data_IF_242577761400
#
_entry.id   IF_242577761400
#
_cell.length_a   1.000
_cell.length_b   1.000
_cell.length_c   1.000
_cell.angle_alpha   90.00
_cell.angle_beta   90.00
_cell.angle_gamma   90.00
#
_symmetry.space_group_name_H-M   'P 1'
#
loop_
_entity.id
_entity.type
_entity.pdbx_description
1 polymer ?
#
# COMPACT_ATOMS: atom_id res chain seq x y z
N UNK A 1 7.93 -58.60 3.72
CA UNK A 1 8.99 -57.84 2.30
C UNK A 1 7.81 -56.96 1.49
N UNK A 2 7.41 -55.93 1.43
CA UNK A 2 7.98 -54.90 1.30
C UNK A 2 7.23 -54.42 -0.12
N UNK A 3 6.45 -53.50 -0.34
CA UNK A 3 6.18 -52.16 -1.16
C UNK A 3 5.44 -53.18 -2.84
N UNK A 4 4.89 -52.31 -3.31
CA UNK A 4 3.78 -51.15 -3.16
C UNK A 4 3.67 -50.35 -4.40
N UNK A 5 3.03 -49.94 -5.23
CA UNK A 5 2.63 -49.24 -6.36
C UNK A 5 1.13 -48.86 -6.65
N UNK A 6 0.32 -48.55 -5.89
CA UNK A 6 -0.77 -47.90 -6.12
C UNK A 6 -0.65 -47.03 -7.07
N UNK A 7 -1.38 -46.62 -7.88
CA UNK A 7 -1.55 -45.34 -8.93
C UNK A 7 -2.33 -44.59 -8.15
N UNK A 8 -2.02 -43.75 -7.66
CA UNK A 8 -2.82 -42.63 -7.38
C UNK A 8 -3.66 -41.97 -8.30
N UNK A 9 -4.82 -41.68 -8.46
CA UNK A 9 -5.48 -41.21 -9.19
C UNK A 9 -5.04 -39.66 -9.09
N UNK A 10 -5.21 -38.78 -10.15
CA UNK A 10 -5.45 -37.65 -10.09
C UNK A 10 -5.86 -37.15 -9.94
N UNK A 11 -6.46 -36.21 -9.34
CA UNK A 11 -7.78 -35.57 -8.72
C UNK A 11 -8.84 -34.98 -10.20
N UNK A 12 -10.04 -34.92 -10.07
CA UNK A 12 -10.30 -34.18 -11.73
C UNK A 12 -10.60 -32.95 -10.84
N UNK A 13 -10.34 -31.74 -12.16
CA UNK A 13 -11.10 -30.34 -12.42
C UNK A 13 -10.82 -29.63 -11.11
N UNK A 14 -9.94 -28.67 -10.44
CA UNK A 14 -9.81 -27.73 -10.25
C UNK A 14 -9.78 -26.50 -10.89
N UNK A 15 -10.68 -25.54 -11.12
CA UNK A 15 -10.15 -24.57 -11.63
C UNK A 15 -9.06 -23.68 -11.86
N UNK A 16 -8.39 -23.95 -13.30
CA UNK A 16 -7.02 -23.42 -13.22
C UNK A 16 -7.50 -21.79 -13.11
N UNK A 17 -6.70 -21.60 -12.01
CA UNK A 17 -6.56 -19.63 -11.60
C UNK A 17 -5.67 -19.36 -12.88
N UNK A 18 -6.09 -17.88 -13.16
CA UNK A 18 -5.31 -17.63 -14.38
C UNK A 18 -3.99 -17.41 -13.59
N UNK A 19 -2.90 -18.30 -14.21
CA UNK A 19 -1.13 -17.82 -13.41
C UNK A 19 -0.86 -16.76 -14.69
N UNK A 20 -1.19 -15.51 -14.39
CA UNK A 20 -0.45 -14.78 -14.94
C UNK A 20 0.39 -14.80 -14.35
N UNK A 21 1.60 -14.52 -14.81
CA UNK A 21 2.92 -14.32 -14.77
C UNK A 21 3.40 -13.15 -13.61
N UNK A 22 3.16 -13.40 -12.23
CA UNK A 22 3.57 -12.43 -11.08
C UNK A 22 4.87 -13.36 -10.45
N UNK A 23 5.46 -12.32 -9.87
CA UNK A 23 6.43 -13.05 -9.20
C UNK A 23 6.01 -13.89 -7.77
N UNK A 24 6.68 -14.90 -7.84
CA UNK A 24 6.28 -15.53 -6.26
C UNK A 24 6.27 -14.92 -5.15
N UNK A 25 4.83 -14.37 -4.49
CA UNK A 25 4.90 -13.90 -3.68
C UNK A 25 4.37 -14.74 -2.39
N UNK A 26 5.67 -14.74 -1.39
CA UNK A 26 5.42 -15.43 -0.12
C UNK A 26 4.80 -14.53 0.76
N UNK A 27 4.35 -15.76 1.79
CA UNK A 27 3.30 -15.61 3.02
C UNK A 27 4.40 -15.34 4.12
N UNK A 28 4.47 -14.61 4.71
CA UNK A 28 4.96 -15.00 5.95
C UNK A 28 4.23 -14.91 7.30
N UNK A 29 3.59 -15.95 7.92
CA UNK A 29 3.14 -16.28 9.17
C UNK A 29 3.46 -16.45 10.27
N UNK A 30 3.04 -15.28 11.44
CA UNK A 30 3.51 -15.18 12.70
C UNK A 30 2.62 -15.27 13.60
N UNK A 31 3.06 -16.29 14.10
CA UNK A 31 1.96 -16.63 15.81
C UNK A 31 2.72 -16.82 16.47
N UNK A 32 2.30 -16.53 17.70
CA UNK A 32 3.66 -17.33 18.85
C UNK A 32 2.78 -18.72 19.81
N UNK A 33 2.21 -19.03 18.78
CA UNK A 33 1.31 -20.64 18.91
C UNK A 33 1.55 -21.37 17.87
N UNK A 34 2.56 -21.82 17.94
CA UNK A 34 3.02 -23.19 16.89
C UNK A 34 1.68 -23.96 15.94
N UNK A 35 0.84 -24.36 17.13
CA UNK A 35 -0.12 -24.99 15.96
C UNK A 35 -1.01 -24.21 14.90
N UNK A 36 -1.07 -22.66 14.96
CA UNK A 36 -1.70 -21.96 14.75
C UNK A 36 -0.94 -21.63 13.30
N UNK A 37 0.19 -21.05 13.68
CA UNK A 37 1.20 -21.20 12.32
C UNK A 37 1.14 -22.51 11.47
N UNK A 38 1.43 -23.70 11.66
CA UNK A 38 1.03 -24.57 10.96
C UNK A 38 -0.21 -25.15 10.30
N UNK A 39 -1.38 -24.69 10.68
CA UNK A 39 -2.50 -24.93 10.27
C UNK A 39 -2.88 -23.99 9.10
N UNK A 40 -2.59 -22.45 9.54
CA UNK A 40 -2.56 -21.08 8.58
C UNK A 40 -1.66 -21.84 7.47
N UNK A 41 -0.26 -21.98 7.86
CA UNK A 41 0.50 -22.12 6.69
C UNK A 41 0.07 -23.31 5.77
N UNK A 42 -0.15 -24.97 6.26
CA UNK A 42 -0.92 -25.82 5.50
C UNK A 42 -1.87 -25.46 4.75
N UNK A 43 -2.66 -25.02 5.34
CA UNK A 43 -4.17 -24.58 4.70
C UNK A 43 -3.47 -23.63 3.33
N UNK A 44 -2.77 -22.54 3.18
CA UNK A 44 -2.43 -21.44 2.23
C UNK A 44 -1.26 -22.69 1.35
N UNK A 45 -0.34 -23.15 1.52
CA UNK A 45 -0.09 -24.16 0.70
C UNK A 45 -0.89 -24.61 -0.31
N UNK A 46 -1.79 -25.46 0.66
CA UNK A 46 -2.69 -26.01 -0.15
C UNK A 46 -3.55 -25.07 -1.16
N UNK A 47 -3.32 -23.92 -0.85
CA UNK A 47 -3.88 -23.11 -2.02
C UNK A 47 -3.02 -22.34 -3.17
N UNK A 48 -1.79 -23.12 -2.93
CA UNK A 48 -0.76 -22.68 -3.75
C UNK A 48 0.28 -21.42 -3.42
N UNK A 49 -0.04 -20.92 -2.34
CA UNK A 49 1.33 -20.22 -2.10
C UNK A 49 2.49 -20.73 -1.23
N UNK A 50 3.55 -19.97 -1.55
CA UNK A 50 4.74 -20.60 -0.33
C UNK A 50 4.54 -19.52 0.73
N UNK A 51 4.64 -20.39 2.11
CA UNK A 51 4.64 -19.43 3.36
C UNK A 51 6.03 -19.94 4.00
N UNK A 52 6.30 -19.16 4.95
CA UNK A 52 7.26 -18.99 6.13
C UNK A 52 6.74 -18.82 7.31
N UNK A 53 7.13 -20.07 7.67
CA UNK A 53 6.89 -20.03 9.13
C UNK A 53 7.38 -19.14 10.07
N UNK A 54 7.05 -18.43 11.29
CA UNK A 54 8.10 -18.07 12.85
C UNK A 54 7.14 -17.93 13.72
N UNK A 55 7.62 -18.12 14.62
CA UNK A 55 6.90 -18.09 15.83
C UNK A 55 7.76 -16.94 16.88
N UNK A 56 7.77 -15.88 16.82
CA UNK A 56 7.97 -14.84 17.08
C UNK A 56 8.44 -13.72 16.30
N UNK A 57 8.32 -12.05 16.46
CA UNK A 57 8.06 -10.78 15.87
C UNK A 57 9.92 -10.75 15.43
N UNK A 58 10.55 -10.65 16.40
CA UNK A 58 11.55 -11.10 16.13
C UNK A 58 12.57 -11.69 14.69
N UNK A 59 11.81 -13.26 15.00
CA UNK A 59 12.39 -13.74 13.95
C UNK A 59 11.72 -13.48 12.58
N UNK A 60 10.43 -12.56 12.78
CA UNK A 60 9.59 -12.43 11.20
C UNK A 60 10.37 -11.18 10.68
N UNK A 61 10.83 -10.38 11.55
CA UNK A 61 11.78 -9.35 11.03
C UNK A 61 12.74 -9.73 10.66
N UNK A 62 14.05 -10.92 10.99
CA UNK A 62 14.80 -11.21 10.55
C UNK A 62 14.59 -11.86 9.22
N UNK A 63 13.70 -13.02 9.39
CA UNK A 63 13.26 -13.47 8.09
C UNK A 63 12.73 -12.73 6.84
N UNK A 64 11.93 -11.41 6.77
CA UNK A 64 11.58 -10.40 6.16
C UNK A 64 12.53 -9.77 5.45
N UNK A 65 13.84 -9.31 6.21
CA UNK A 65 15.09 -8.39 6.36
C UNK A 65 16.05 -9.34 5.35
N UNK A 66 15.83 -10.81 5.11
CA UNK A 66 16.50 -11.53 4.57
C UNK A 66 15.51 -12.28 2.68
N UNK A 67 14.70 -12.05 2.93
CA UNK A 67 13.94 -12.46 1.77
C UNK A 67 13.00 -11.68 1.02
N UNK A 68 13.68 -10.72 0.29
CA UNK A 68 12.26 -9.88 -0.41
C UNK A 68 11.66 -10.21 -1.03
N UNK A 69 11.52 -11.43 -1.50
CA UNK A 69 10.03 -12.13 -1.57
C UNK A 69 9.00 -11.97 -1.40
N UNK A 70 8.67 -11.85 0.05
CA UNK A 70 7.83 -11.91 1.08
C UNK A 70 7.00 -10.48 0.68
N UNK A 71 5.70 -10.75 0.48
CA UNK A 71 5.19 -9.42 -0.38
C UNK A 71 3.80 -9.84 0.50
N UNK A 72 3.19 -10.53 1.50
CA UNK A 72 1.89 -10.83 2.27
C UNK A 72 2.83 -10.79 3.84
N UNK A 73 2.19 -10.39 4.52
CA UNK A 73 2.80 -10.75 6.13
C UNK A 73 1.26 -11.01 7.18
N UNK A 74 1.18 -12.14 7.03
CA UNK A 74 0.17 -12.43 7.65
C UNK A 74 0.70 -12.35 9.71
N UNK A 75 -0.26 -11.96 10.91
CA UNK A 75 0.52 -12.16 11.92
C UNK A 75 -0.45 -11.57 13.04
N UNK A 76 -0.45 -12.15 14.36
CA UNK A 76 -1.08 -12.06 15.50
C UNK A 76 -0.48 -10.39 16.14
N UNK A 77 -1.83 -10.15 16.78
CA UNK A 77 -1.82 -9.05 17.06
C UNK A 77 -0.64 -8.70 18.38
N UNK A 78 -1.09 -9.91 19.56
CA UNK A 78 -0.88 -9.97 20.42
C UNK A 78 -0.19 -11.16 20.81
N UNK A 79 1.55 -10.67 20.67
CA UNK A 79 2.46 -11.50 20.56
C UNK A 79 3.48 -11.22 21.65
N UNK A 80 4.10 -12.21 22.86
CA UNK A 80 5.09 -11.50 24.24
C UNK A 80 6.21 -10.79 23.35
N UNK A 81 6.26 -9.89 24.18
CA UNK A 81 7.98 -8.74 23.48
C UNK A 81 7.63 -7.55 23.04
N UNK A 82 7.28 -8.12 21.69
CA UNK A 82 6.69 -7.05 20.46
C UNK A 82 5.59 -7.82 19.99
N UNK A 83 4.71 -6.25 19.64
CA UNK A 83 3.45 -6.77 18.90
C UNK A 83 3.27 -6.78 17.84
N UNK A 84 2.15 -7.10 16.76
CA UNK A 84 2.45 -7.53 15.24
C UNK A 84 2.40 -5.63 15.10
N UNK A 85 1.76 -5.08 15.57
CA UNK A 85 1.83 -3.32 14.95
C UNK A 85 3.37 -2.91 14.78
N UNK A 86 4.08 -2.84 15.89
CA UNK A 86 5.57 -2.68 16.32
C UNK A 86 6.45 -3.30 15.27
N UNK A 87 6.28 -4.74 15.27
CA UNK A 87 6.53 -5.73 14.38
C UNK A 87 6.54 -5.16 12.73
N UNK A 88 5.61 -4.58 12.21
CA UNK A 88 5.50 -4.35 10.61
C UNK A 88 5.31 -2.42 10.77
N UNK A 89 5.86 -1.93 11.68
CA UNK A 89 6.23 -0.92 11.83
C UNK A 89 7.81 -0.57 11.80
N UNK A 90 9.12 -1.90 12.38
CA UNK A 90 9.93 -2.11 12.33
C UNK A 90 9.93 -2.55 11.07
N UNK A 91 9.86 -3.83 10.55
CA UNK A 91 9.84 -4.07 8.69
C UNK A 91 9.55 -2.87 7.98
N UNK A 92 9.11 -1.82 8.21
CA UNK A 92 8.41 -0.78 7.35
C UNK A 92 9.23 0.02 7.40
N UNK A 93 10.81 -0.29 8.25
CA UNK A 93 11.48 1.06 8.92
C UNK A 93 12.88 0.19 7.96
N UNK A 94 12.90 -1.41 8.23
CA UNK A 94 13.90 -1.86 8.34
C UNK A 94 14.11 -2.68 6.66
N UNK A 95 13.17 -2.26 5.33
CA UNK A 95 12.79 -2.51 4.11
C UNK A 95 13.17 -1.73 4.00
N UNK A 96 13.09 -0.46 4.19
CA UNK A 96 12.79 0.84 3.64
C UNK A 96 11.59 1.54 2.64
N UNK A 97 11.93 1.84 1.97
CA UNK A 97 10.90 1.96 0.57
C UNK A 97 11.01 1.09 -0.09
N UNK A 98 11.81 0.34 -0.69
CA UNK A 98 12.34 -0.49 -1.97
C UNK A 98 11.63 -1.72 -1.38
N UNK A 99 11.18 -2.42 -0.45
CA UNK A 99 10.31 -4.22 -0.09
C UNK A 99 9.07 -3.19 0.14
N UNK A 100 8.09 -3.44 -0.71
CA UNK A 100 6.84 -3.81 -0.85
C UNK A 100 6.29 -4.63 0.08
N UNK A 101 5.53 -4.52 0.73
CA UNK A 101 4.52 -5.52 1.42
C UNK A 101 3.57 -5.03 2.26
N UNK A 102 2.05 -5.74 2.13
CA UNK A 102 0.98 -5.51 3.02
C UNK A 102 0.77 -6.89 4.10
N UNK A 103 0.09 -5.91 4.91
CA UNK A 103 0.30 -6.95 6.35
C UNK A 103 -0.96 -6.93 6.99
N UNK A 104 -1.63 -8.49 6.94
CA UNK A 104 -2.69 -8.68 7.59
C UNK A 104 -2.76 -9.67 9.18
N UNK A 105 -3.80 -8.38 10.24
CA UNK A 105 -3.48 -9.02 11.17
C UNK A 105 -4.75 -9.92 11.62
N UNK A 106 -4.01 -10.64 13.08
CA UNK A 106 -5.50 -11.91 13.46
C UNK A 106 -5.43 -11.13 15.28
N UNK A 107 -6.61 -11.05 15.57
CA UNK A 107 -6.81 -10.91 16.85
C UNK A 107 -7.99 -10.97 17.43
N UNK A 108 -7.70 -12.11 18.69
CA UNK A 108 -8.37 -12.29 19.55
C UNK A 108 -9.54 -11.43 19.95
N UNK A 109 -9.10 -10.31 20.45
CA UNK A 109 -9.77 -9.03 21.50
C UNK A 109 -9.80 -7.71 20.06
N UNK A 110 -10.68 -7.57 19.63
CA UNK A 110 -10.45 -6.51 18.51
C UNK A 110 -11.33 -5.09 19.80
N UNK A 111 -10.36 -4.79 20.45
CA UNK A 111 -10.78 -3.39 21.11
C UNK A 111 -10.42 -1.97 19.86
N UNK A 112 -10.94 -1.01 19.59
CA UNK A 112 -11.56 -0.03 18.94
C UNK A 112 -10.08 0.80 18.98
N UNK A 113 -9.56 0.51 20.09
CA UNK A 113 -7.57 1.42 20.56
C UNK A 113 -6.95 0.86 19.59
N UNK A 114 -6.78 -0.81 19.42
CA UNK A 114 -5.88 -1.35 18.78
C UNK A 114 -6.27 -1.55 17.22
N UNK A 115 -7.16 -1.18 16.89
CA UNK A 115 -7.71 -1.12 14.94
C UNK A 115 -7.44 0.27 14.65
N UNK A 116 -7.65 1.67 15.64
CA UNK A 116 -7.00 2.21 15.24
C UNK A 116 -5.39 2.95 14.85
N UNK A 117 -4.54 2.25 15.83
CA UNK A 117 -2.92 2.14 15.62
C UNK A 117 -2.75 1.24 14.48
N UNK A 118 -3.36 0.41 13.89
CA UNK A 118 -2.69 -0.42 12.99
C UNK A 118 -3.58 0.39 11.77
N UNK A 119 -4.34 0.69 11.73
CA UNK A 119 -5.15 1.52 10.58
C UNK A 119 -4.15 2.43 10.41
N UNK A 120 -3.32 3.55 11.40
CA UNK A 120 -2.45 4.29 11.46
C UNK A 120 -0.92 3.96 11.11
N UNK A 121 -0.67 2.67 11.67
CA UNK A 121 0.71 1.75 11.01
C UNK A 121 0.54 1.36 9.45
N UNK A 122 -0.60 1.66 9.04
CA UNK A 122 -0.86 0.91 7.53
C UNK A 122 -0.92 -0.39 7.12
N UNK A 123 -1.69 -1.17 8.47
CA UNK A 123 -1.86 -2.29 8.18
C UNK A 123 -3.29 -2.34 7.19
N UNK A 124 -2.70 -3.78 5.88
CA UNK A 124 -3.76 -3.68 5.22
C UNK A 124 -5.49 -4.50 5.34
N UNK A 125 -5.09 -5.72 6.36
CA UNK A 125 -6.63 -5.66 6.55
C UNK A 125 -6.44 -6.49 8.51
N UNK A 126 -7.70 -6.73 8.88
CA UNK A 126 -7.38 -7.55 10.08
C UNK A 126 -8.93 -8.68 10.28
N UNK A 127 -8.44 -9.35 11.07
CA UNK A 127 -9.30 -10.73 10.87
C UNK A 127 -9.52 -11.24 12.43
N UNK A 128 -10.83 -11.37 12.85
CA UNK A 128 -10.82 -11.69 14.66
C UNK A 128 -10.85 -13.10 14.37
N UNK A 129 -10.25 -13.86 15.20
CA UNK A 129 -9.92 -14.96 15.94
C UNK A 129 -11.27 -15.76 16.83
N UNK A 130 -12.02 -16.78 16.59
CA UNK A 130 -11.45 -17.49 15.35
C UNK A 130 -11.63 -17.52 13.81
N UNK A 131 -10.38 -16.95 12.93
CA UNK A 131 -10.02 -16.85 11.76
C UNK A 131 -10.90 -17.85 10.78
N UNK A 132 -11.79 -17.46 9.93
CA UNK A 132 -12.74 -17.98 8.92
C UNK A 132 -11.52 -18.78 7.64
N UNK A 133 -10.74 -19.68 7.13
CA UNK A 133 -9.58 -19.55 6.21
C UNK A 133 -10.07 -19.21 5.23
N UNK A 134 -11.31 -19.49 4.38
CA UNK A 134 -11.98 -19.24 3.23
C UNK A 134 -11.90 -17.59 3.43
N UNK A 135 -12.69 -17.11 4.45
CA UNK A 135 -12.65 -15.39 4.23
C UNK A 135 -10.95 -14.74 4.47
N UNK A 136 -10.26 -15.62 4.81
CA UNK A 136 -8.77 -15.34 5.02
C UNK A 136 -8.12 -15.29 3.58
N UNK A 137 -8.47 -16.56 3.06
CA UNK A 137 -8.17 -16.80 1.70
C UNK A 137 -8.03 -15.70 1.15
N UNK A 138 -9.72 -15.65 0.57
CA UNK A 138 -9.97 -14.00 0.32
C UNK A 138 -9.37 -12.88 0.02
N UNK A 139 -8.76 -12.84 1.49
CA UNK A 139 -8.36 -11.31 1.66
C UNK A 139 -6.94 -11.70 1.76
N UNK A 140 -6.30 -12.71 1.90
CA UNK A 140 -5.23 -12.97 0.96
C UNK A 140 -4.54 -12.79 -0.34
N UNK A 141 -5.41 -13.61 -1.11
CA UNK A 141 -5.80 -13.23 -2.70
C UNK A 141 -5.84 -11.46 -2.91
N UNK A 142 -6.94 -11.04 -2.60
CA UNK A 142 -6.90 -9.44 -2.49
C UNK A 142 -5.87 -8.54 -2.37
N UNK A 143 -5.15 -9.23 -1.19
CA UNK A 143 -3.93 -8.28 -1.03
C UNK A 143 -2.18 -8.25 -2.00
N UNK A 144 -2.35 -9.91 -2.32
CA UNK A 144 -1.61 -10.06 -3.18
C UNK A 144 -2.03 -9.26 -4.32
N UNK A 145 -3.07 -9.30 -4.83
CA UNK A 145 -3.59 -8.20 -5.95
C UNK A 145 -3.08 -7.25 -5.94
N UNK A 146 -3.85 -6.23 -4.62
CA UNK A 146 -3.22 -5.39 -4.20
C UNK A 146 -1.66 -5.02 -4.51
N UNK A 147 -0.79 -5.50 -3.66
CA UNK A 147 0.52 -5.44 -3.78
C UNK A 147 1.10 -5.58 -5.59
N UNK A 148 0.57 -6.19 -6.18
CA UNK A 148 1.43 -6.62 -7.64
C UNK A 148 0.87 -5.27 -8.50
N UNK A 149 -0.43 -4.42 -8.47
CA UNK A 149 -0.74 -3.53 -9.06
C UNK A 149 0.17 -2.19 -8.46
N UNK A 150 0.69 -2.38 -6.97
CA UNK A 150 1.31 -1.43 -6.60
C UNK A 150 2.96 -1.67 -6.88
N UNK A 151 3.36 -2.75 -7.21
CA UNK A 151 4.51 -2.93 -8.16
C UNK A 151 4.73 -2.57 -9.46
N UNK A 152 3.42 -2.59 -10.01
CA UNK A 152 3.43 -2.56 -11.43
C UNK A 152 3.47 -0.82 -11.64
N UNK A 153 2.76 -0.09 -11.00
CA UNK A 153 2.67 1.49 -10.94
C UNK A 153 3.82 1.58 -10.68
N UNK A 154 4.40 1.51 -9.55
CA UNK A 154 6.06 2.00 -9.18
C UNK A 154 6.78 1.58 -10.23
N UNK A 155 6.91 0.05 -10.61
CA UNK A 155 7.71 -0.35 -12.13
C UNK A 155 7.71 1.10 -12.99
N UNK A 156 6.08 1.25 -13.31
CA UNK A 156 6.15 2.45 -14.57
C UNK A 156 6.11 3.63 -14.27
N UNK A 157 6.19 4.15 -13.41
CA UNK A 157 6.64 5.53 -12.49
C UNK A 157 7.90 5.47 -12.72
N UNK A 158 9.03 4.43 -12.22
CA UNK A 158 10.30 4.73 -12.27
C UNK A 158 10.50 4.61 -13.84
N UNK A 159 10.08 3.86 -14.86
CA UNK A 159 10.24 4.23 -16.27
C UNK A 159 9.94 4.93 -16.82
N UNK A 160 9.20 6.02 -16.57
CA UNK A 160 8.32 7.05 -17.12
C UNK A 160 9.41 8.53 -16.63
N UNK A 161 9.85 8.13 -14.89
CA UNK A 161 10.81 8.81 -14.71
C UNK A 161 12.37 8.86 -15.61
N UNK A 162 12.70 7.81 -15.84
CA UNK A 162 14.11 7.70 -17.02
C UNK A 162 13.86 7.87 -17.94
N UNK A 163 12.70 7.98 -18.58
CA UNK A 163 12.21 8.78 -20.09
C UNK A 163 12.38 10.14 -19.77
N UNK A 164 11.74 11.02 -18.31
CA UNK A 164 11.81 11.99 -18.79
C UNK A 164 13.27 12.76 -18.57
N UNK A 165 14.03 11.64 -17.67
CA UNK A 165 15.55 12.24 -17.84
C UNK A 165 16.41 12.41 -18.69
N UNK A 166 16.06 11.58 -19.80
CA UNK A 166 16.82 10.96 -20.97
C UNK A 166 16.50 12.40 -21.98
N UNK A 167 14.80 12.64 -21.87
CA UNK A 167 14.18 13.96 -22.45
C UNK A 167 14.80 14.92 -22.90
N UNK A 168 15.11 15.25 -20.75
CA UNK A 168 15.91 16.27 -20.31
C UNK A 168 17.08 16.67 -20.81
N UNK A 169 18.24 15.73 -20.99
CA UNK A 169 19.49 15.85 -21.36
C UNK A 169 19.54 16.07 -23.01
N UNK A 170 18.69 15.29 -23.60
CA UNK A 170 18.65 15.04 -25.26
C UNK A 170 18.62 16.93 -25.14
N UNK A 171 17.46 17.19 -24.64
CA UNK A 171 17.35 18.71 -24.95
C UNK A 171 18.15 19.65 -24.61
N UNK A 172 19.04 19.52 -23.74
CA UNK A 172 20.08 20.46 -23.39
C UNK A 172 21.56 20.18 -24.06
N UNK A 173 21.58 18.97 -24.72
CA UNK A 173 22.60 18.63 -26.08
C UNK A 173 22.57 19.71 -26.83
N UNK A 174 20.66 19.30 -27.49
CA UNK A 174 20.52 20.20 -28.26
C UNK A 174 20.58 21.90 -28.18
N UNK A 175 20.45 22.69 -27.46
CA UNK A 175 20.41 23.63 -26.69
C UNK A 175 22.21 23.89 -26.44
N UNK A 176 23.17 23.57 -26.32
CA UNK A 176 24.35 23.51 -26.22
C UNK A 176 25.18 23.51 -27.58
N UNK A 177 24.11 22.75 -28.52
CA UNK A 177 24.38 22.70 -30.47
C UNK A 177 24.27 23.84 -30.93
N UNK A 178 22.91 24.38 -30.80
CA UNK A 178 22.13 25.31 -31.08
C UNK A 178 22.93 26.79 -30.86
N UNK A 179 23.80 27.14 -29.22
CA UNK A 179 24.39 28.20 -29.10
C UNK A 179 25.92 27.99 -30.46
N UNK A 180 26.36 26.74 -30.35
CA UNK A 180 27.60 26.58 -30.94
C UNK A 180 27.16 27.22 -32.47
N UNK A 181 25.87 27.66 -32.91
CA UNK A 181 25.37 27.84 -34.21
C UNK A 181 25.58 29.97 -34.26
N UNK A 182 24.64 29.65 -32.85
CA UNK A 182 24.97 31.55 -33.31
C UNK A 182 25.95 32.46 -32.24
N UNK A 183 26.86 32.28 -32.93
CA UNK A 183 27.85 33.71 -32.55
C UNK A 183 27.47 34.94 -33.07
N UNK A 184 27.02 35.66 -32.20
CA UNK A 184 27.19 36.86 -31.79
C UNK A 184 26.76 37.25 -30.52
N UNK A 185 27.58 38.05 -30.15
CA UNK A 185 27.01 38.67 -28.39
C UNK A 185 26.17 39.79 -28.95
N UNK A 186 25.13 40.03 -28.02
CA UNK A 186 24.65 41.07 -27.97
C UNK A 186 23.90 41.08 -26.16
N UNK A 187 23.87 42.09 -25.89
CA UNK A 187 23.74 41.97 -24.18
C UNK A 187 22.05 42.19 -23.57
N UNK A 188 21.75 41.89 -22.26
CA UNK A 188 20.89 42.38 -21.52
C UNK A 188 19.32 41.51 -21.67
N UNK A 189 18.73 40.23 -21.01
CA UNK A 189 17.56 40.41 -21.39
C UNK A 189 17.43 40.26 -19.50
N UNK A 190 17.17 41.32 -19.16
CA UNK A 190 16.32 41.16 -17.54
C UNK A 190 15.61 40.09 -17.09
N UNK A 191 15.97 39.46 -16.13
CA UNK A 191 15.68 38.72 -14.54
C UNK A 191 14.27 39.14 -14.44
N UNK A 192 13.58 38.03 -15.16
CA UNK A 192 11.86 38.06 -14.61
C UNK A 192 11.55 36.87 -13.93
N UNK A 193 11.58 36.96 -12.49
CA UNK A 193 11.10 36.18 -11.77
C UNK A 193 10.41 35.26 -12.26
N UNK A 194 10.85 33.76 -12.53
CA UNK A 194 10.04 32.45 -12.24
C UNK A 194 10.19 32.05 -11.06
N UNK A 195 9.39 32.47 -10.38
CA UNK A 195 8.66 31.91 -9.25
C UNK A 195 8.62 30.35 -9.48
N UNK A 196 9.10 29.58 -8.79
CA UNK A 196 8.79 28.23 -8.76
C UNK A 196 7.70 28.20 -7.66
N UNK A 197 6.67 27.42 -8.68
CA UNK A 197 4.79 27.08 -8.18
C UNK A 197 5.44 26.05 -8.11
N UNK A 198 6.15 25.79 -6.54
CA UNK A 198 6.10 24.70 -5.09
C UNK A 198 4.70 24.33 -5.44
N UNK A 199 3.98 23.19 -5.53
CA UNK A 199 2.88 22.71 -5.38
C UNK A 199 3.00 22.02 -4.07
N UNK A 200 2.21 23.57 -3.47
CA UNK A 200 1.93 23.36 -1.98
C UNK A 200 0.75 22.82 -1.67
N UNK A 201 0.92 21.05 -1.05
CA UNK A 201 0.76 19.97 -0.94
C UNK A 201 0.01 20.62 0.45
N UNK A 202 -1.61 21.08 0.87
CA UNK A 202 -1.99 21.39 2.17
C UNK A 202 -1.23 20.51 3.31
N UNK A 203 -1.10 21.07 4.38
CA UNK A 203 -0.23 20.28 5.39
C UNK A 203 -1.02 19.91 6.13
N UNK A 204 -2.43 19.46 5.64
CA UNK A 204 -3.33 18.15 6.27
C UNK A 204 -3.20 17.03 5.80
N UNK A 205 -2.68 16.97 4.61
CA UNK A 205 -2.26 15.64 3.94
C UNK A 205 -0.84 15.18 3.93
N UNK A 206 -0.45 15.44 5.14
CA UNK A 206 1.11 14.98 5.49
C UNK A 206 0.85 13.88 6.89
N UNK A 207 -0.63 14.36 7.38
CA UNK A 207 -0.12 13.19 8.39
C UNK A 207 -1.58 11.99 8.66
N UNK A 208 -1.68 11.51 6.99
CA UNK A 208 -2.62 10.46 6.53
C UNK A 208 -1.53 9.22 6.48
N UNK A 209 -1.79 8.34 6.92
CA UNK A 209 -0.93 6.99 6.39
C UNK A 209 -1.67 7.15 4.42
N UNK A 210 -0.66 6.56 3.82
CA UNK A 210 -1.25 6.03 2.23
C UNK A 210 -2.41 5.43 2.07
N UNK A 211 -2.68 4.61 2.89
CA UNK A 211 -4.24 3.99 2.41
C UNK A 211 -5.37 4.99 2.63
N UNK A 212 -4.94 5.63 4.24
CA UNK A 212 -6.07 7.15 4.36
C UNK A 212 -6.14 8.38 3.44
N UNK A 213 -5.16 8.01 2.75
CA UNK A 213 -5.31 9.47 1.86
C UNK A 213 -5.72 8.94 0.10
N UNK A 214 -5.13 7.69 0.10
CA UNK A 214 -6.35 6.49 -1.30
C UNK A 214 -7.46 6.60 -0.70
N UNK A 215 -8.46 6.47 0.69
CA UNK A 215 -9.84 6.50 0.56
C UNK A 215 -9.79 7.77 0.23
N UNK A 216 -9.44 9.03 1.19
CA UNK A 216 -9.67 10.12 0.96
C UNK A 216 -9.88 10.44 0.00
N UNK A 217 -8.92 9.97 -0.94
CA UNK A 217 -9.17 10.70 -2.51
C UNK A 217 -10.83 9.74 -3.14
N UNK A 218 -10.80 9.11 -3.13
CA UNK A 218 -11.48 8.11 -3.52
C UNK A 218 -13.30 8.32 -2.62
N UNK A 219 -12.82 8.90 -1.59
CA UNK A 219 -14.30 9.81 -1.04
C UNK A 219 -14.50 10.77 -1.57
N UNK A 220 -14.02 11.70 -2.14
CA UNK A 220 -13.62 13.22 -2.20
C UNK A 220 -14.32 12.96 -3.87
N UNK A 221 -14.31 12.01 -4.94
CA UNK A 221 -14.71 11.82 -5.99
C UNK A 221 -16.52 11.14 -5.79
N UNK A 222 -16.85 10.51 -4.96
CA UNK A 222 -18.48 10.89 -4.91
C UNK A 222 -18.53 9.42 -4.77
N UNK A 223 -17.58 8.26 -4.69
CA UNK A 223 -17.84 7.05 -4.32
C UNK A 223 -18.47 6.40 -3.02
N UNK A 224 -19.50 5.22 -2.69
CA UNK A 224 -19.95 4.77 -1.77
C UNK A 224 -19.00 3.84 -1.20
N UNK A 225 -19.06 3.68 0.50
CA UNK A 225 -18.51 2.72 1.33
C UNK A 225 -18.05 1.39 0.74
N UNK A 226 -19.66 1.00 -0.50
CA UNK A 226 -19.44 -0.42 -0.88
C UNK A 226 -18.76 -0.53 -1.78
N UNK A 227 -18.68 0.62 -2.74
CA UNK A 227 -17.49 1.08 -3.89
C UNK A 227 -16.05 1.10 -3.72
N UNK A 228 -15.74 2.21 -2.60
CA UNK A 228 -14.48 1.95 -2.19
C UNK A 228 -13.97 1.01 -1.19
N UNK A 229 -14.80 0.13 -0.78
CA UNK A 229 -14.24 -1.23 -0.44
C UNK A 229 -13.64 -2.31 -1.64
N UNK A 230 -14.86 -1.95 -2.53
CA UNK A 230 -14.23 -2.82 -3.97
C UNK A 230 -13.09 -2.17 -4.70
N UNK A 231 -12.56 -0.78 -4.28
CA UNK A 231 -11.65 -0.08 -5.57
C UNK A 231 -10.52 -0.58 -4.53
N UNK A 232 -10.41 -0.58 -3.43
CA UNK A 232 -9.40 -1.01 -1.94
C UNK A 232 -8.75 -1.86 -1.87
N UNK A 233 -9.72 -2.89 -2.50
CA UNK A 233 -9.64 -4.36 -1.55
C UNK A 233 -9.65 -4.55 -0.04
N UNK A 234 -10.31 -3.68 0.11
CA UNK A 234 -11.01 -3.82 2.18
C UNK A 234 -12.28 -4.16 2.19
N UNK A 235 -12.70 -4.82 3.49
CA UNK A 235 -14.28 -4.48 3.57
C UNK A 235 -14.75 -3.28 3.72
N UNK A 236 -16.41 -3.30 3.86
CA UNK A 236 -17.15 -2.20 3.58
C UNK A 236 -16.95 -1.38 5.26
N UNK A 237 -16.32 -2.28 6.45
CA UNK A 237 -16.43 -1.68 7.72
C UNK A 237 -15.44 -1.17 7.79
N UNK A 238 -14.18 -1.50 7.37
CA UNK A 238 -12.64 -1.18 7.53
C UNK A 238 -12.75 0.67 6.62
N UNK A 239 -13.58 0.58 5.30
CA UNK A 239 -13.99 1.84 4.99
C UNK A 239 -14.36 2.76 5.74
N UNK A 240 -15.69 2.66 5.96
CA UNK A 240 -16.59 3.37 6.74
C UNK A 240 -15.66 4.15 7.94
N UNK A 241 -14.38 3.03 8.85
CA UNK A 241 -13.44 3.60 9.67
C UNK A 241 -12.20 4.60 9.10
N UNK A 242 -11.81 3.77 7.83
CA UNK A 242 -10.86 5.19 7.30
C UNK A 242 -11.90 6.68 7.18
N UNK A 243 -13.03 6.38 6.67
CA UNK A 243 -13.61 7.74 6.42
C UNK A 243 -13.72 8.33 7.67
N UNK A 244 -14.29 8.08 8.81
CA UNK A 244 -14.49 8.60 10.33
C UNK A 244 -13.21 9.09 10.63
N UNK A 245 -12.05 8.39 10.53
CA UNK A 245 -11.12 8.78 10.45
C UNK A 245 -10.02 9.95 10.24
N UNK A 246 -10.22 9.74 8.78
CA UNK A 246 -10.01 11.02 7.55
C UNK A 246 -10.65 12.36 8.11
N UNK A 247 -11.49 12.26 8.42
CA UNK A 247 -12.59 13.23 8.96
C UNK A 247 -11.82 14.16 10.17
N UNK A 248 -11.62 13.42 11.04
CA UNK A 248 -11.15 13.31 12.19
C UNK A 248 -10.05 13.86 11.86
N UNK A 249 -8.65 13.47 11.34
CA UNK A 249 -7.33 13.73 11.28
C UNK A 249 -7.52 15.62 10.22
N UNK A 250 -8.53 15.30 9.51
CA UNK A 250 -8.05 16.91 8.65
C UNK A 250 -9.39 17.22 9.33
N UNK A 251 -9.53 17.80 10.35
CA UNK A 251 -10.83 18.49 10.90
C UNK A 251 -11.91 19.16 10.12
N UNK A 252 -12.28 17.96 9.48
CA UNK A 252 -13.52 18.29 8.74
C UNK A 252 -14.53 17.33 9.24
N UNK A 253 -15.77 18.08 9.07
CA UNK A 253 -17.02 17.49 9.98
C UNK A 253 -17.89 16.75 8.97
N UNK A 254 -17.70 16.63 7.63
CA UNK A 254 -18.72 16.41 6.94
C UNK A 254 -18.06 15.80 5.37
N UNK A 255 -18.51 14.55 4.97
CA UNK A 255 -17.87 13.71 3.50
C UNK A 255 -17.62 14.87 2.35
N UNK A 256 -18.42 16.01 2.68
CA UNK A 256 -18.34 17.40 1.50
C UNK A 256 -17.34 18.06 1.54
N UNK A 257 -16.54 18.48 2.72
CA UNK A 257 -15.74 19.51 3.11
C UNK A 257 -14.46 18.54 2.60
N UNK A 258 -14.41 17.33 2.47
CA UNK A 258 -13.41 16.57 2.41
C UNK A 258 -13.43 16.43 0.69
N UNK A 259 -14.54 16.28 0.14
CA UNK A 259 -14.31 16.33 -1.66
C UNK A 259 -13.79 17.78 -1.83
N UNK A 260 -14.78 18.78 -0.81
CA UNK A 260 -14.30 20.08 -2.05
C UNK A 260 -12.68 20.36 -1.49
N UNK A 261 -11.94 19.99 -0.46
CA UNK A 261 -10.53 19.89 -0.18
C UNK A 261 -9.42 19.16 -1.33
N UNK A 262 -10.05 17.87 -1.68
CA UNK A 262 -8.96 17.32 -2.66
C UNK A 262 -9.42 17.26 -4.04
N UNK A 263 -10.82 18.39 -3.97
CA UNK A 263 -11.01 18.34 -5.48
C UNK A 263 -10.11 19.77 -6.30
N UNK A 264 -9.68 19.53 -7.77
CA UNK A 264 -8.43 20.25 -8.02
C UNK A 264 -9.27 21.50 -8.93
N UNK A 265 -9.37 22.31 -8.04
CA UNK A 265 -9.90 23.89 -8.60
C UNK A 265 -10.81 24.94 -7.98
N UNK A 266 -10.45 24.62 -6.80
CA UNK A 266 -11.46 25.95 -6.33
C UNK A 266 -10.52 26.50 -5.06
N UNK A 267 -9.76 26.10 -4.26
CA UNK A 267 -8.54 26.75 -3.50
C UNK A 267 -8.39 27.92 -4.24
N UNK A 268 -8.17 28.07 -5.07
CA UNK A 268 -7.48 29.46 -6.17
C UNK A 268 -8.70 30.56 -6.16
N UNK A 269 -10.09 30.21 -6.48
CA UNK A 269 -10.44 31.03 -6.26
C UNK A 269 -11.07 31.57 -5.04
N UNK A 270 -10.92 30.97 -4.01
CA UNK A 270 -11.41 31.20 -2.61
C UNK A 270 -10.69 32.79 -1.91
N UNK A 271 -8.77 31.96 -2.53
CA UNK A 271 -7.76 32.79 -2.48
C UNK A 271 -7.74 34.73 -2.75
N UNK A 272 -8.62 34.68 -3.94
CA UNK A 272 -8.90 35.67 -4.30
C UNK A 272 -10.08 36.99 -4.00
N UNK A 273 -11.39 36.41 -3.41
CA UNK A 273 -12.31 37.02 -2.90
C UNK A 273 -11.61 37.89 -1.68
N UNK A 274 -10.78 36.93 -0.70
CA UNK A 274 -10.31 38.09 0.37
C UNK A 274 -9.60 38.79 0.61
N UNK A 275 -8.90 39.23 -0.93
CA UNK A 275 -8.08 40.14 -1.18
C UNK A 275 -8.29 41.26 -1.74
N UNK A 276 -10.06 41.00 -1.97
CA UNK A 276 -10.37 41.94 -2.96
C UNK A 276 -11.27 42.74 -1.96
N UNK A 277 -11.20 42.67 -0.68
CA UNK A 277 -12.17 43.72 -0.08
C UNK A 277 -11.37 44.12 1.57
N UNK A 278 -10.38 43.81 1.55
CA UNK A 278 -9.41 44.20 1.96
C UNK A 278 -8.54 45.71 2.13
#
# INVERSE_FOLDING_TARGET
>A
MLNGSGRRRRPPNSMELPVDNYPLTKVLVVDDQPLIVEELCEFLESSGYECVRCYSSLEAIERFSADSTIGIVLCDLEMPGMNGIEMVEAMKMTGGKTHLFEAIMLTGQAEKKDVIKALRAGIADYYQKPVDLEELLEGVQLQVQALNERQKNRQQLGLLNEKLQFLAASIDDLYQNLDSVQNKPHPERKTRDRAEREVQMPVALAKLSPRQLDVARLVSTGLTNYQIACELGITENTVKLYVSQVLRLTHMHNRTQLALAFSPGKSAERQRLIESQG
#
